data_IF_865540592373
#
_entry.id   IF_865540592373
#
_cell.length_a   1.000
_cell.length_b   1.000
_cell.length_c   1.000
_cell.angle_alpha   90.00
_cell.angle_beta   90.00
_cell.angle_gamma   90.00
#
_symmetry.space_group_name_H-M   'P 1'
#
loop_
_entity.id
_entity.type
_entity.pdbx_description
1 polymer ?
#
# COMPACT_ATOMS: atom_id res chain seq x y z
N UNK A 1 -31.28 4.40 17.41
CA UNK A 1 -29.91 4.36 18.33
C UNK A 1 -29.24 3.32 18.07
N UNK A 2 -27.98 3.85 17.05
CA UNK A 2 -26.81 2.48 17.43
C UNK A 2 -26.37 2.25 18.64
N UNK A 3 -26.06 1.14 18.61
CA UNK A 3 -25.09 0.94 20.11
C UNK A 3 -23.87 0.35 19.86
N UNK A 4 -23.13 0.16 20.94
CA UNK A 4 -21.62 -0.37 20.62
C UNK A 4 -22.02 -2.19 20.19
N UNK A 5 -21.26 -2.61 19.07
CA UNK A 5 -20.57 -4.20 18.73
C UNK A 5 -20.39 -5.01 20.18
N UNK A 6 -19.82 -4.16 20.68
CA UNK A 6 -18.65 -5.17 21.49
C UNK A 6 -19.14 -4.78 22.96
N UNK A 7 -19.98 -4.39 23.51
CA UNK A 7 -20.35 -4.74 24.62
C UNK A 7 -22.12 -3.77 24.95
N UNK A 8 -22.77 -3.67 23.83
CA UNK A 8 -24.28 -3.28 23.97
C UNK A 8 -24.63 -2.02 24.29
N UNK A 9 -23.92 -1.05 24.97
CA UNK A 9 -23.44 0.23 25.61
C UNK A 9 -23.94 1.61 24.57
N UNK A 10 -24.80 2.47 24.62
CA UNK A 10 -24.97 3.49 23.82
C UNK A 10 -23.45 3.84 22.91
N UNK A 11 -23.70 4.81 21.71
CA UNK A 11 -22.72 5.65 21.43
C UNK A 11 -23.10 7.02 20.86
N UNK A 12 -22.26 7.66 21.13
CA UNK A 12 -23.00 9.20 20.43
C UNK A 12 -21.59 9.11 19.07
N UNK A 13 -21.85 10.10 18.60
CA UNK A 13 -21.28 10.35 17.38
C UNK A 13 -19.95 10.97 17.72
N UNK A 14 -19.22 11.05 17.06
CA UNK A 14 -17.63 11.47 17.17
C UNK A 14 -17.35 12.86 16.24
N UNK A 15 -16.87 13.85 16.60
CA UNK A 15 -16.33 14.88 15.98
C UNK A 15 -15.74 15.06 14.69
N UNK A 16 -14.85 15.93 14.45
CA UNK A 16 -14.20 15.38 13.20
C UNK A 16 -12.70 15.51 13.40
N UNK A 17 -12.61 14.42 12.66
CA UNK A 17 -11.07 13.80 13.04
C UNK A 17 -11.29 12.27 13.98
N UNK A 18 -12.29 12.51 14.55
CA UNK A 18 -12.69 11.11 15.62
C UNK A 18 -13.68 10.09 14.57
N UNK A 19 -13.57 8.78 15.82
CA UNK A 19 -13.90 7.43 15.25
C UNK A 19 -15.36 8.22 15.15
N UNK A 20 -16.00 7.73 13.63
CA UNK A 20 -17.75 8.21 13.63
C UNK A 20 -18.60 7.45 14.99
N UNK A 21 -18.37 6.76 15.60
CA UNK A 21 -19.47 6.32 16.86
C UNK A 21 -18.52 6.00 18.07
N UNK A 22 -18.56 6.89 18.81
CA UNK A 22 -17.89 6.42 20.23
C UNK A 22 -18.62 6.01 21.49
N UNK A 23 -18.41 4.85 21.95
CA UNK A 23 -19.26 4.21 23.03
C UNK A 23 -19.13 4.96 23.85
N UNK A 24 -20.10 5.09 24.78
CA UNK A 24 -19.80 5.71 26.05
C UNK A 24 -20.00 5.17 27.24
N UNK A 25 -19.66 4.13 27.25
CA UNK A 25 -18.65 2.85 28.51
C UNK A 25 -17.56 3.57 28.04
N UNK A 26 -17.22 3.65 29.35
CA UNK A 26 -15.29 4.15 29.54
C UNK A 26 -14.67 2.80 29.93
N UNK A 27 -14.94 1.55 30.07
CA UNK A 27 -14.60 0.60 30.23
C UNK A 27 -14.15 -0.05 28.69
N UNK A 28 -15.00 0.02 27.90
CA UNK A 28 -15.20 -0.43 26.74
C UNK A 28 -13.97 0.09 25.32
N UNK A 29 -13.19 -0.51 24.70
CA UNK A 29 -12.17 0.34 23.89
C UNK A 29 -12.59 1.21 22.68
N UNK A 30 -14.37 1.25 22.48
CA UNK A 30 -14.60 1.90 21.59
C UNK A 30 -15.03 3.39 22.21
N UNK A 31 -14.29 3.21 23.72
CA UNK A 31 -14.68 4.92 23.99
C UNK A 31 -13.95 5.51 23.35
N UNK A 32 -12.24 5.58 23.30
CA UNK A 32 -11.65 6.27 23.25
C UNK A 32 -11.68 6.99 21.60
N UNK A 33 -11.44 8.49 21.60
CA UNK A 33 -12.36 9.09 20.35
C UNK A 33 -11.68 8.42 19.09
N UNK A 34 -10.14 8.09 19.29
CA UNK A 34 -9.11 7.29 17.80
C UNK A 34 -9.02 5.78 17.66
N UNK A 35 -9.94 5.08 17.75
CA UNK A 35 -9.90 3.75 18.30
C UNK A 35 -9.98 3.35 16.76
N UNK A 36 -10.74 3.45 16.00
CA UNK A 36 -10.84 3.28 14.34
C UNK A 36 -9.43 3.72 14.14
N UNK A 37 -8.99 4.62 13.80
CA UNK A 37 -7.62 5.17 13.33
C UNK A 37 -6.51 4.24 13.90
N UNK A 38 -6.42 4.33 15.50
CA UNK A 38 -5.38 3.19 15.98
C UNK A 38 -5.60 1.84 15.53
N UNK A 39 -6.48 1.42 15.16
CA UNK A 39 -6.75 0.08 14.55
C UNK A 39 -6.14 -0.06 13.46
N UNK A 40 -7.34 0.61 12.76
CA UNK A 40 -6.48 0.60 11.12
C UNK A 40 -5.20 1.02 11.07
N UNK A 41 -4.57 1.71 12.02
CA UNK A 41 -2.83 2.20 11.61
C UNK A 41 -1.98 0.30 12.30
N UNK A 42 -2.58 -0.32 13.05
CA UNK A 42 -1.95 -1.50 13.80
C UNK A 42 -2.67 -2.43 12.74
N UNK A 43 -3.63 -2.54 11.75
CA UNK A 43 -3.84 -3.69 10.55
C UNK A 43 -2.89 -3.82 9.27
N UNK A 44 -2.51 -2.18 9.12
CA UNK A 44 -1.97 -1.79 7.78
C UNK A 44 -0.08 -1.50 8.23
N UNK A 45 0.06 -1.82 9.50
CA UNK A 45 1.66 -1.31 9.70
C UNK A 45 2.60 -2.77 9.17
N UNK A 46 1.88 -3.95 9.53
CA UNK A 46 2.89 -5.27 8.73
C UNK A 46 2.48 -5.24 7.38
N UNK A 47 2.16 -4.57 6.68
CA UNK A 47 2.35 -4.48 5.06
C UNK A 47 3.18 -3.47 4.60
N UNK A 48 2.98 -2.16 5.69
CA UNK A 48 3.68 -1.15 5.40
C UNK A 48 5.24 -1.48 5.15
N UNK A 49 5.92 -2.33 6.35
CA UNK A 49 6.76 -3.12 6.44
C UNK A 49 6.91 -3.61 5.11
N UNK A 50 6.53 -4.92 4.99
CA UNK A 50 6.78 -5.53 3.73
C UNK A 50 6.78 -4.18 2.28
N UNK A 51 5.91 -3.19 2.00
CA UNK A 51 6.20 -2.30 1.14
C UNK A 51 7.75 -1.64 0.98
N UNK A 52 8.13 -1.32 2.26
CA UNK A 52 9.52 -0.90 2.66
C UNK A 52 10.27 -2.15 2.47
N UNK A 53 10.42 -3.37 2.65
CA UNK A 53 11.15 -3.80 1.88
C UNK A 53 11.11 -4.60 0.43
N UNK A 54 10.08 -4.26 -0.35
CA UNK A 54 10.34 -4.15 -1.68
C UNK A 54 10.70 -3.19 -2.54
N UNK A 55 10.34 -2.03 -1.67
CA UNK A 55 10.96 -0.88 -2.39
C UNK A 55 12.46 0.00 -2.48
N UNK A 56 13.15 -1.23 -1.76
CA UNK A 56 14.01 -0.90 -2.50
C UNK A 56 14.78 -2.05 -3.16
N UNK A 57 16.03 -1.81 -4.14
CA UNK A 57 16.93 -3.13 -4.96
C UNK A 57 18.21 -2.71 -5.18
N UNK A 58 19.40 -3.36 -5.34
CA UNK A 58 20.62 -3.52 -5.11
C UNK A 58 21.00 -1.99 -5.71
N UNK A 59 20.57 -1.89 -7.06
CA UNK A 59 20.96 -0.35 -7.84
C UNK A 59 20.01 0.67 -7.62
N UNK A 60 19.24 0.79 -6.14
CA UNK A 60 18.18 2.27 -6.14
C UNK A 60 16.74 1.57 -5.62
N UNK A 61 15.95 2.25 -5.24
CA UNK A 61 14.65 2.18 -4.86
C UNK A 61 13.07 2.16 -6.30
N UNK A 62 12.24 1.72 -5.70
CA UNK A 62 10.89 1.54 -6.50
C UNK A 62 10.21 2.92 -5.76
N UNK A 63 9.55 3.72 -6.29
CA UNK A 63 7.75 4.40 -5.59
C UNK A 63 6.79 3.96 -6.36
N UNK A 64 6.27 2.75 -5.68
CA UNK A 64 5.26 2.06 -6.42
C UNK A 64 3.84 2.54 -6.07
N UNK A 65 3.25 3.39 -7.22
CA UNK A 65 1.79 3.70 -7.34
C UNK A 65 0.30 2.61 -7.08
N UNK A 66 0.06 2.51 -6.76
CA UNK A 66 -0.98 1.77 -6.69
C UNK A 66 -2.25 1.96 -7.75
N UNK A 67 -2.47 3.69 -8.53
CA UNK A 67 -3.63 4.31 -8.45
C UNK A 67 -3.69 4.31 -9.95
N UNK A 68 -4.75 3.28 -10.48
CA UNK A 68 -5.13 2.78 -11.94
C UNK A 68 -5.31 4.00 -13.19
N UNK A 69 -4.43 4.50 -13.66
CA UNK A 69 -4.43 5.40 -14.65
C UNK A 69 -4.00 4.27 -16.58
N UNK A 70 -3.07 3.55 -15.75
CA UNK A 70 -2.34 2.44 -16.74
C UNK A 70 -2.41 1.37 -16.32
N UNK A 71 -2.91 0.24 -16.20
CA UNK A 71 -2.47 -1.45 -15.82
C UNK A 71 -2.59 -1.97 -14.62
N UNK A 72 -2.10 -2.71 -14.19
CA UNK A 72 -2.06 -3.44 -12.78
C UNK A 72 -1.36 -2.62 -11.99
N UNK A 73 -0.35 -1.77 -12.15
CA UNK A 73 0.46 -0.74 -11.20
C UNK A 73 1.74 0.04 -12.08
N UNK A 74 2.14 1.05 -11.45
CA UNK A 74 3.34 1.75 -11.92
C UNK A 74 4.16 1.99 -10.39
N UNK A 75 5.50 2.44 -11.52
CA UNK A 75 6.50 2.64 -10.33
C UNK A 75 7.59 3.42 -11.28
N UNK A 76 7.35 4.98 -10.27
CA UNK A 76 8.88 5.26 -10.43
C UNK A 76 10.37 4.87 -10.17
N UNK A 77 11.32 4.19 -11.03
CA UNK A 77 12.55 3.70 -10.75
C UNK A 77 13.49 4.68 -10.19
N UNK A 78 14.63 5.31 -9.15
CA UNK A 78 15.04 6.01 -8.89
C UNK A 78 16.91 4.89 -8.74
N UNK A 79 17.79 5.12 -9.60
CA UNK A 79 18.39 4.48 -9.48
C UNK A 79 19.83 5.47 -8.14
N UNK A 80 20.45 4.61 -8.06
CA UNK A 80 21.61 5.17 -7.33
C UNK A 80 22.58 6.35 -8.06
N UNK A 81 22.72 6.17 -9.17
CA UNK A 81 23.31 7.63 -10.27
C UNK A 81 22.40 8.70 -10.18
N UNK A 82 21.06 8.52 -9.53
CA UNK A 82 20.49 9.69 -10.01
C UNK A 82 19.53 9.51 -11.13
N UNK A 83 19.52 8.55 -11.63
CA UNK A 83 18.90 8.82 -13.25
C UNK A 83 17.42 7.98 -12.94
N UNK A 84 16.26 8.34 -13.02
CA UNK A 84 14.80 8.43 -13.07
C UNK A 84 14.04 7.55 -14.11
N UNK A 85 13.23 6.78 -14.27
CA UNK A 85 12.41 6.13 -15.09
C UNK A 85 11.04 5.64 -14.82
N UNK A 86 10.68 6.27 -15.34
CA UNK A 86 8.84 5.18 -14.99
C UNK A 86 8.54 3.79 -15.28
N UNK A 87 7.79 2.81 -14.86
CA UNK A 87 8.01 1.32 -15.24
C UNK A 87 6.52 1.00 -14.85
N UNK A 88 6.01 0.28 -16.04
CA UNK A 88 4.04 0.12 -15.89
C UNK A 88 4.51 -1.23 -15.76
N UNK A 89 3.03 -1.56 -15.25
CA UNK A 89 2.95 -3.17 -14.72
C UNK A 89 1.59 -3.45 -15.79
N UNK A 90 1.87 -4.57 -16.75
CA UNK A 90 -0.10 -4.41 -17.42
C UNK A 90 0.45 -6.19 -17.48
N UNK A 91 -0.85 -6.92 -17.27
CA UNK A 91 -0.57 -8.47 -17.73
C UNK A 91 0.78 -8.66 -17.39
N UNK A 92 1.35 -8.86 -16.02
CA UNK A 92 2.99 -9.21 -16.02
C UNK A 92 4.06 -8.87 -16.95
N UNK A 93 3.66 -8.00 -17.91
CA UNK A 93 4.30 -7.04 -18.68
C UNK A 93 4.79 -5.86 -18.07
N UNK A 94 5.85 -5.75 -18.20
CA UNK A 94 6.87 -4.89 -17.92
C UNK A 94 7.52 -3.66 -18.51
N UNK A 95 6.64 -2.42 -18.46
CA UNK A 95 7.36 -1.56 -19.72
C UNK A 95 8.64 -0.54 -18.82
N UNK A 96 9.71 -0.06 -19.39
CA UNK A 96 10.61 -0.67 -20.88
C UNK A 96 11.06 -2.09 -20.74
N UNK A 97 11.22 -2.60 -19.74
CA UNK A 97 12.02 -3.82 -19.93
C UNK A 97 11.71 -5.28 -20.59
N UNK A 98 10.21 -4.96 -21.32
CA UNK A 98 9.80 -6.29 -21.71
C UNK A 98 9.85 -5.30 -23.13
N UNK A 99 10.20 -4.74 -23.50
CA UNK A 99 9.34 -3.65 -24.85
C UNK A 99 10.75 -3.14 -25.39
N UNK A 100 11.13 -3.35 -27.01
CA UNK A 100 12.14 -2.64 -27.36
C UNK A 100 12.81 -1.69 -27.33
N UNK A 101 11.97 -0.06 -26.86
CA UNK A 101 12.05 1.40 -26.28
C UNK A 101 12.85 0.81 -25.01
N UNK A 102 13.46 -0.13 -24.70
CA UNK A 102 14.16 0.54 -23.42
C UNK A 102 15.52 0.35 -23.79
N UNK A 103 16.51 -0.08 -24.76
CA UNK A 103 17.33 0.37 -25.55
C UNK A 103 17.75 1.52 -25.84
N UNK A 104 16.39 2.28 -26.15
CA UNK A 104 16.50 3.39 -26.53
C UNK A 104 16.03 4.35 -25.18
N UNK A 105 16.23 4.24 -23.84
CA UNK A 105 16.31 5.34 -22.96
C UNK A 105 17.72 5.03 -22.61
N UNK A 106 18.53 4.89 -23.03
CA UNK A 106 20.33 4.54 -22.66
C UNK A 106 20.46 4.21 -21.46
N UNK A 107 19.59 3.33 -20.46
CA UNK A 107 19.51 3.08 -19.12
C UNK A 107 20.22 1.80 -18.95
N UNK A 108 21.37 1.92 -18.39
CA UNK A 108 22.76 0.84 -18.12
C UNK A 108 22.30 -0.26 -16.90
N UNK A 109 21.46 -0.82 -17.15
CA UNK A 109 20.92 -2.52 -16.21
C UNK A 109 21.37 -3.51 -16.36
N UNK A 110 21.75 -4.11 -15.61
CA UNK A 110 21.66 -5.57 -15.59
C UNK A 110 21.00 -6.45 -15.81
N UNK A 111 20.88 -7.46 -16.26
CA UNK A 111 19.97 -8.55 -15.92
C UNK A 111 19.24 -9.42 -14.95
N UNK A 112 20.38 -8.89 -14.01
CA UNK A 112 20.09 -9.31 -12.42
C UNK A 112 19.36 -8.12 -12.07
N UNK A 113 19.54 -7.32 -12.20
CA UNK A 113 18.78 -5.83 -11.77
C UNK A 113 17.62 -5.79 -12.12
N UNK A 114 17.64 -5.99 -13.16
CA UNK A 114 16.09 -5.86 -13.94
C UNK A 114 15.38 -6.95 -13.55
N UNK A 115 15.27 -7.91 -13.12
CA UNK A 115 14.52 -8.97 -12.12
C UNK A 115 14.72 -8.89 -11.40
N UNK A 116 15.28 -8.43 -10.45
CA UNK A 116 14.97 -7.60 -8.87
C UNK A 116 13.93 -6.73 -9.08
N UNK A 117 13.70 -5.70 -9.74
CA UNK A 117 13.10 -4.77 -9.81
C UNK A 117 11.93 -5.40 -10.43
N UNK A 118 11.45 -6.28 -11.54
CA UNK A 118 10.42 -7.12 -11.31
C UNK A 118 9.72 -7.58 -10.41
N UNK A 119 10.32 -8.68 -9.81
CA UNK A 119 10.11 -9.45 -8.61
C UNK A 119 9.41 -8.71 -7.58
N UNK A 120 10.45 -7.69 -7.46
CA UNK A 120 10.13 -6.33 -6.34
C UNK A 120 8.33 -5.58 -6.37
N UNK A 121 8.28 -5.67 -7.51
CA UNK A 121 7.13 -5.18 -8.26
C UNK A 121 5.84 -5.70 -7.89
N UNK A 122 5.79 -7.53 -8.49
CA UNK A 122 5.60 -8.11 -8.21
C UNK A 122 4.77 -8.51 -6.92
N UNK A 123 5.79 -7.99 -5.57
CA UNK A 123 5.73 -8.49 -4.40
C UNK A 123 4.70 -7.13 -3.71
N UNK A 124 5.53 -5.91 -4.35
CA UNK A 124 4.47 -4.64 -4.31
C UNK A 124 3.08 -4.67 -4.70
N UNK A 125 2.50 -5.14 -5.75
CA UNK A 125 1.41 -5.22 -6.45
C UNK A 125 0.71 -6.59 -5.03
N UNK A 126 1.36 -7.15 -4.80
CA UNK A 126 0.87 -8.20 -3.97
C UNK A 126 0.14 -7.86 -2.81
N UNK A 127 1.41 -7.38 -2.15
CA UNK A 127 1.15 -6.66 -0.49
C UNK A 127 0.17 -5.49 -0.65
N UNK A 128 -0.11 -4.91 -1.66
CA UNK A 128 -0.93 -3.46 -2.10
C UNK A 128 -2.41 -4.17 -1.97
N UNK A 129 -2.44 -5.47 -2.82
CA UNK A 129 -3.79 -5.96 -3.28
C UNK A 129 -4.47 -6.65 -1.64
N UNK A 130 -3.40 -7.30 -1.13
CA UNK A 130 -3.69 -7.91 0.54
C UNK A 130 -4.04 -6.70 1.96
N UNK A 131 -3.31 -6.14 1.55
CA UNK A 131 -3.66 -4.72 2.41
C UNK A 131 -4.75 -4.09 1.85
N UNK A 132 -5.57 -3.82 0.57
CA UNK A 132 -6.73 -2.87 0.17
C UNK A 132 -7.92 -4.65 0.82
N UNK A 133 -7.49 -5.77 0.53
CA UNK A 133 -8.29 -6.84 1.30
C UNK A 133 -8.80 -6.66 2.66
N UNK A 134 -7.76 -6.44 3.95
CA UNK A 134 -7.60 -6.83 5.06
C UNK A 134 -8.29 -5.65 5.38
N UNK A 135 -8.01 -4.23 4.89
CA UNK A 135 -8.81 -2.79 5.17
C UNK A 135 -10.74 -3.45 4.65
N UNK A 136 -10.98 -3.60 3.77
CA UNK A 136 -12.38 -4.17 3.25
C UNK A 136 -13.26 -5.14 3.91
N UNK A 137 -12.36 -6.50 4.51
CA UNK A 137 -13.26 -7.12 5.75
C UNK A 137 -12.74 -6.00 7.34
N UNK A 138 -12.38 -5.58 7.25
CA UNK A 138 -12.34 -4.87 8.57
C UNK A 138 -13.62 -3.26 8.84
N UNK A 139 -13.76 -2.67 7.53
CA UNK A 139 -14.67 -1.72 7.55
C UNK A 139 -16.10 -2.78 7.10
N UNK A 140 -16.28 -3.60 6.82
CA UNK A 140 -17.34 -4.59 6.90
C UNK A 140 -17.42 -4.87 8.48
N UNK A 141 -17.05 -5.18 9.50
CA UNK A 141 -17.67 -5.48 10.86
C UNK A 141 -17.33 -3.99 11.62
#
# INVERSE_FOLDING_TARGET
MSYCEICGSSVREGDYGQSKYICENTMCERSKPYWAYKKRNELIKPFLKEIEKYSSFSQGVIDFHDVRWIGDGSAEIKLNDGTEFMCHVKKNKFNPFDFPHFIELEIKLSECVIKEIKENMLNLIHVHEEMRKAIKIEVRK
#
